data_IF_521698540504
#
_entry.id   IF_521698540504
#
_cell.length_a   1.000
_cell.length_b   1.000
_cell.length_c   1.000
_cell.angle_alpha   90.00
_cell.angle_beta   90.00
_cell.angle_gamma   90.00
#
_symmetry.space_group_name_H-M   'P 1'
#
loop_
_entity.id
_entity.type
_entity.pdbx_description
1 polymer ?
#
# COMPACT_ATOMS: atom_id res chain seq x y z
N UNK A 1 -0.52 -10.95 -16.82
CA UNK A 1 -1.21 -10.33 -16.80
C UNK A 1 -0.83 -8.76 -16.93
N UNK A 2 -1.26 -8.37 -18.37
CA UNK A 2 -1.57 -7.39 -19.21
C UNK A 2 -1.90 -6.50 -18.45
N UNK A 3 -1.49 -5.68 -17.58
CA UNK A 3 -2.06 -4.35 -17.03
C UNK A 3 -1.77 -3.00 -17.54
N UNK A 4 -2.34 -2.92 -19.12
CA UNK A 4 -2.19 -2.06 -19.77
C UNK A 4 -2.35 -0.06 -19.19
N UNK A 5 -1.59 -0.08 -18.59
CA UNK A 5 -0.84 1.20 -18.27
C UNK A 5 -0.06 1.36 -19.59
N UNK A 6 -0.35 2.39 -20.20
CA UNK A 6 0.24 2.95 -21.50
C UNK A 6 0.75 4.34 -21.12
N UNK A 7 2.17 4.48 -20.94
CA UNK A 7 2.82 5.70 -20.48
C UNK A 7 1.65 6.56 -20.11
N UNK A 8 1.49 6.59 -18.84
CA UNK A 8 0.25 8.33 -18.06
C UNK A 8 0.90 9.11 -17.35
N UNK A 9 1.65 9.98 -18.20
CA UNK A 9 2.23 10.92 -17.75
C UNK A 9 1.21 11.83 -16.95
N UNK A 10 -0.30 11.61 -16.72
CA UNK A 10 -1.17 12.12 -15.83
C UNK A 10 -1.89 11.44 -14.85
N UNK A 11 -1.38 10.35 -14.48
CA UNK A 11 -1.81 9.47 -13.56
C UNK A 11 -1.14 9.99 -12.19
N UNK A 12 -1.99 10.61 -11.27
CA UNK A 12 -1.83 10.77 -10.19
C UNK A 12 -2.26 10.08 -8.97
N UNK A 13 -3.18 9.54 -8.94
CA UNK A 13 -3.71 9.23 -8.09
C UNK A 13 -4.44 6.96 -8.59
N UNK A 14 -3.49 6.38 -7.63
CA UNK A 14 -4.04 4.80 -7.91
C UNK A 14 -4.88 4.22 -6.57
N UNK A 15 -5.76 3.73 -7.00
CA UNK A 15 -6.63 2.62 -5.88
C UNK A 15 -6.95 1.37 -6.31
N UNK A 16 -6.57 0.51 -5.18
CA UNK A 16 -6.41 -0.74 -5.89
C UNK A 16 -6.25 -1.25 -4.32
N UNK A 17 -7.64 -0.90 -3.24
CA UNK A 17 -7.49 -1.71 -2.07
C UNK A 17 -8.27 -3.74 -2.15
N UNK A 18 -7.61 -4.38 -1.42
CA UNK A 18 -7.94 -5.60 -1.79
C UNK A 18 -8.19 -6.10 -2.85
N UNK A 19 -7.06 -5.83 -3.92
CA UNK A 19 -6.90 -6.27 -5.08
C UNK A 19 -5.91 -7.60 -4.90
N UNK A 20 -6.43 -8.92 -4.68
CA UNK A 20 -5.49 -9.73 -4.43
C UNK A 20 -4.14 -10.25 -5.72
N UNK A 21 -4.80 -10.10 -6.53
CA UNK A 21 -3.37 -9.95 -7.70
C UNK A 21 -2.57 -8.84 -7.62
N UNK A 22 -2.52 -7.74 -7.34
CA UNK A 22 -1.67 -7.11 -6.76
C UNK A 22 -0.32 -7.51 -6.47
N UNK A 23 0.70 -7.64 -7.00
CA UNK A 23 1.74 -7.90 -6.51
C UNK A 23 2.78 -6.92 -6.52
N UNK A 24 4.47 -6.96 -6.39
CA UNK A 24 5.70 -6.36 -6.50
C UNK A 24 5.33 -5.65 -8.08
N UNK A 25 5.34 -6.70 -8.94
CA UNK A 25 5.03 -6.82 -10.28
C UNK A 25 4.04 -5.75 -10.68
N UNK A 26 3.36 -5.76 -10.33
CA UNK A 26 2.33 -4.59 -10.31
C UNK A 26 3.00 -3.02 -10.05
N UNK A 27 3.15 -2.91 -9.05
CA UNK A 27 4.03 -1.81 -8.25
C UNK A 27 5.35 -1.47 -9.67
N UNK A 28 6.36 -2.33 -10.01
CA UNK A 28 7.19 -2.54 -10.97
C UNK A 28 6.21 -1.68 -12.20
N UNK A 29 5.63 -2.10 -13.01
CA UNK A 29 4.80 -1.29 -13.55
C UNK A 29 4.23 -0.22 -13.68
N UNK A 30 3.81 0.47 -12.46
CA UNK A 30 3.11 1.73 -12.03
C UNK A 30 4.32 2.70 -11.70
N UNK A 31 5.57 2.16 -11.35
CA UNK A 31 6.82 2.90 -11.15
C UNK A 31 7.40 3.51 -12.52
N UNK A 32 7.46 2.71 -13.34
CA UNK A 32 7.66 2.77 -14.66
C UNK A 32 6.68 3.73 -15.38
N UNK A 33 5.45 3.28 -15.48
CA UNK A 33 4.64 4.33 -16.11
C UNK A 33 3.93 5.68 -15.76
N UNK A 34 4.05 5.55 -14.54
CA UNK A 34 3.29 6.59 -14.16
C UNK A 34 4.15 7.63 -12.73
N UNK A 35 5.22 8.30 -13.44
CA UNK A 35 5.72 9.16 -13.04
C UNK A 35 5.71 9.86 -12.45
N UNK A 36 4.20 10.72 -12.09
CA UNK A 36 3.46 11.71 -11.89
C UNK A 36 2.81 11.03 -10.73
N UNK A 37 3.09 10.01 -10.35
CA UNK A 37 1.95 9.36 -8.87
C UNK A 37 1.92 10.08 -7.96
N UNK A 38 0.85 10.66 -7.70
CA UNK A 38 0.83 11.70 -5.66
C UNK A 38 1.00 11.12 -5.08
N UNK A 39 -0.35 10.00 -4.99
CA UNK A 39 -1.06 9.13 -4.03
C UNK A 39 -1.19 7.62 -4.79
N UNK A 40 -1.39 6.63 -3.78
CA UNK A 40 -1.52 4.92 -4.12
C UNK A 40 -2.00 4.44 -2.66
N UNK A 41 -3.18 3.78 -3.08
CA UNK A 41 -3.66 2.93 -2.34
C UNK A 41 -3.33 1.58 -2.34
N UNK A 42 -3.06 1.07 -1.82
CA UNK A 42 -2.83 -0.53 -1.82
C UNK A 42 -3.32 -1.41 -0.53
N UNK A 43 -4.41 -0.92 0.63
CA UNK A 43 -4.92 -1.82 1.44
C UNK A 43 -4.89 -2.76 1.00
N UNK A 44 -5.04 -3.86 2.04
CA UNK A 44 -5.01 -5.40 1.95
C UNK A 44 -4.92 -6.46 0.76
N UNK A 45 -3.79 -5.77 0.43
CA UNK A 45 -2.80 -6.41 -0.48
C UNK A 45 -1.88 -7.28 0.14
N UNK A 46 -1.96 -8.37 -0.02
CA UNK A 46 -1.36 -9.73 0.70
C UNK A 46 -0.24 -9.79 -0.09
N UNK A 47 0.26 -9.59 -1.23
CA UNK A 47 1.53 -10.00 -2.23
C UNK A 47 2.09 -8.53 -2.12
N UNK A 48 2.02 -7.17 -2.14
CA UNK A 48 2.67 -6.81 -1.94
C UNK A 48 3.92 -6.61 -1.18
N UNK A 49 5.22 -6.67 -1.09
CA UNK A 49 6.13 -6.62 -0.31
C UNK A 49 6.68 -5.05 -0.32
N UNK A 50 8.13 -5.14 1.07
CA UNK A 50 8.83 -4.17 1.38
C UNK A 50 9.82 -3.98 0.10
N UNK A 51 9.99 -4.63 -1.25
CA UNK A 51 10.60 -4.63 -2.38
C UNK A 51 10.14 -3.50 -3.21
N UNK A 52 8.72 -3.98 -3.44
CA UNK A 52 7.71 -3.59 -4.20
C UNK A 52 7.46 -1.98 -4.08
N UNK A 53 7.30 -1.64 -2.89
CA UNK A 53 7.33 -0.14 -2.17
C UNK A 53 8.65 0.82 -2.22
N UNK A 54 9.71 0.23 -2.07
CA UNK A 54 11.02 0.94 -2.10
C UNK A 54 10.81 1.35 -3.87
N UNK A 55 10.57 0.00 -4.84
CA UNK A 55 10.68 0.55 -5.86
C UNK A 55 9.65 1.75 -6.35
N UNK A 56 8.53 1.50 -5.72
CA UNK A 56 7.65 2.81 -6.17
C UNK A 56 7.79 3.57 -5.92
N UNK A 57 8.65 4.10 -4.75
CA UNK A 57 8.87 5.29 -3.84
C UNK A 57 10.26 5.60 -4.64
N UNK A 58 11.17 4.52 -5.12
CA UNK A 58 12.49 5.32 -6.14
C UNK A 58 12.17 5.62 -7.76
N UNK A 59 11.04 5.27 -8.17
CA UNK A 59 10.50 5.67 -9.35
C UNK A 59 9.66 6.48 -9.44
N UNK A 60 8.76 6.84 -8.71
CA UNK A 60 7.31 8.09 -8.67
C UNK A 60 7.88 9.12 -7.58
N UNK A 61 8.62 9.57 -8.13
CA UNK A 61 9.49 11.09 -6.94
C UNK A 61 8.56 12.01 -6.85
N UNK A 62 7.34 12.16 -7.03
CA UNK A 62 5.90 12.79 -6.82
C UNK A 62 5.23 12.33 -5.92
N UNK A 63 5.20 11.03 -5.16
CA UNK A 63 4.78 10.01 -4.05
C UNK A 63 4.47 10.77 -2.77
N UNK A 64 3.41 11.57 -2.87
CA UNK A 64 3.52 12.35 -1.59
C UNK A 64 2.28 11.03 -0.17
N UNK A 65 1.63 10.68 -0.70
CA UNK A 65 0.75 9.72 0.03
C UNK A 65 0.94 8.16 -0.63
N UNK A 66 0.93 7.34 0.55
CA UNK A 66 0.60 5.80 0.25
C UNK A 66 -0.13 5.16 1.20
N UNK A 67 -1.49 4.11 0.89
CA UNK A 67 -1.96 3.53 2.09
C UNK A 67 -1.85 2.22 1.77
N UNK A 68 -1.46 1.81 2.68
CA UNK A 68 -0.15 0.64 3.43
C UNK A 68 -1.57 -0.33 4.79
N UNK A 69 -2.61 0.34 5.24
CA UNK A 69 -2.96 -0.88 6.08
C UNK A 69 -3.55 -1.98 5.89
N UNK A 70 -3.89 -3.14 6.99
CA UNK A 70 -3.65 -4.52 6.40
C UNK A 70 -2.85 -4.97 5.55
N UNK A 71 -1.18 -4.29 5.85
CA UNK A 71 -0.96 -4.99 4.21
C UNK A 71 0.33 -6.03 5.44
N UNK A 72 0.05 -7.44 5.59
CA UNK A 72 1.21 -8.26 6.45
C UNK A 72 2.47 -8.19 6.03
N UNK A 73 2.68 -8.32 4.56
CA UNK A 73 3.90 -8.49 3.99
C UNK A 73 5.01 -7.08 4.67
N UNK A 74 4.65 -6.17 4.87
CA UNK A 74 5.24 -5.02 5.43
C UNK A 74 5.35 -4.96 6.76
N UNK A 75 6.58 -4.90 7.16
CA UNK A 75 6.98 -5.08 8.87
C UNK A 75 6.77 -3.41 9.27
N UNK A 76 6.72 -3.20 10.58
CA UNK A 76 6.37 -1.90 11.26
C UNK A 76 8.02 -1.10 11.27
N UNK A 77 9.13 -1.98 11.45
CA UNK A 77 10.49 -0.82 11.01
C UNK A 77 9.99 -0.20 9.65
N UNK A 78 9.68 -1.14 8.56
CA UNK A 78 9.79 -0.86 6.76
C UNK A 78 8.76 0.59 6.97
N UNK A 79 7.54 0.58 7.80
CA UNK A 79 6.64 1.97 7.45
C UNK A 79 6.49 2.85 8.43
N UNK A 80 7.91 3.34 9.43
CA UNK A 80 8.16 3.74 9.87
C UNK A 80 9.37 3.82 9.15
N UNK A 81 10.35 3.43 8.48
CA UNK A 81 11.18 3.69 7.78
C UNK A 81 10.73 4.77 6.51
N UNK A 82 9.98 4.24 5.64
CA UNK A 82 9.32 5.21 4.65
C UNK A 82 8.62 6.16 5.09
N UNK A 83 7.82 6.41 6.33
CA UNK A 83 7.30 7.73 6.68
C UNK A 83 8.14 8.77 6.77
N UNK A 84 9.53 8.65 6.71
CA UNK A 84 10.07 9.52 6.73
C UNK A 84 10.60 10.45 5.69
N UNK A 85 10.03 10.06 4.52
CA UNK A 85 10.22 10.18 3.03
C UNK A 85 8.31 10.74 2.49
N UNK A 86 7.51 9.96 2.83
CA UNK A 86 5.92 9.84 1.87
C UNK A 86 5.19 9.74 3.32
N UNK A 87 3.92 10.34 3.53
CA UNK A 87 2.79 10.59 4.06
C UNK A 87 2.50 8.96 4.27
N UNK A 88 2.29 8.21 5.13
CA UNK A 88 1.50 6.79 5.06
C UNK A 88 0.39 7.24 5.68
N UNK A 89 -0.81 6.33 5.70
CA UNK A 89 -1.88 6.38 6.54
C UNK A 89 -1.68 6.25 7.35
N UNK A 90 -2.84 7.11 9.03
CA UNK A 90 -2.59 7.11 10.21
C UNK A 90 -2.74 4.91 10.12
N UNK A 91 -1.31 4.49 10.30
CA UNK A 91 -1.55 3.16 11.06
C UNK A 91 -1.90 3.24 12.68
N UNK A 92 -2.98 3.31 12.95
CA UNK A 92 -2.67 2.19 14.36
C UNK A 92 -1.51 1.07 14.39
N UNK A 93 -0.06 1.40 14.56
CA UNK A 93 0.89 0.52 14.82
C UNK A 93 0.24 0.39 16.21
N UNK A 94 -0.88 -0.22 16.35
CA UNK A 94 -0.92 -1.15 17.54
C UNK A 94 -0.06 -2.18 17.29
N UNK A 95 0.72 -2.44 18.07
CA UNK A 95 1.97 -3.46 18.23
C UNK A 95 1.32 -4.95 18.64
N UNK A 96 0.30 -5.55 18.00
CA UNK A 96 -1.16 -5.94 18.63
C UNK A 96 -1.01 -7.47 17.60
N UNK A 97 -1.41 -7.31 16.36
CA UNK A 97 -1.73 -8.17 15.39
C UNK A 97 -0.84 -8.93 14.84
N UNK A 98 0.38 -9.14 15.30
CA UNK A 98 1.96 -9.95 14.80
C UNK A 98 1.70 -11.39 15.43
N UNK A 99 0.94 -11.74 16.51
CA UNK A 99 0.88 -13.29 17.23
C UNK A 99 -0.51 -13.93 17.19
N UNK A 100 -1.46 -12.85 16.41
CA UNK A 100 -2.63 -13.57 16.28
C UNK A 100 -3.14 -12.87 14.82
N UNK A 101 -3.10 -13.51 13.65
CA UNK A 101 -4.03 -14.14 13.23
C UNK A 101 -3.40 -15.51 11.88
N UNK A 102 -3.18 -16.41 12.22
CA UNK A 102 -3.85 -17.48 10.87
C UNK A 102 -5.32 -16.79 10.82
N UNK A 103 -6.35 -16.52 10.11
CA UNK A 103 -7.48 -16.08 10.20
C UNK A 103 -7.90 -16.70 8.60
N UNK A 104 -8.30 -18.28 8.43
CA UNK A 104 -9.35 -18.04 7.31
C UNK A 104 -10.27 -17.24 7.24
N UNK A 105 -10.77 -17.13 5.84
CA UNK A 105 -11.76 -15.96 5.78
C UNK A 105 -13.04 -16.22 6.51
N UNK A 106 -13.94 -14.96 6.78
CA UNK A 106 -15.31 -14.00 7.49
C UNK A 106 -15.31 -12.96 7.61
N UNK A 107 -15.90 -12.48 7.43
CA UNK A 107 -16.61 -10.78 8.20
C UNK A 107 -16.07 -9.73 8.55
N UNK A 108 -15.21 -8.89 7.53
CA UNK A 108 -15.40 -7.56 8.59
C UNK A 108 -16.74 -7.07 9.17
N UNK A 109 -16.38 -7.80 10.45
CA UNK A 109 -17.87 -6.34 11.07
C UNK A 109 -17.11 -5.18 11.77
N UNK A 110 -18.08 -4.37 11.41
CA UNK A 110 -17.85 -2.41 11.64
C UNK A 110 -17.36 -2.82 12.81
N UNK A 111 -16.24 -2.06 12.97
CA UNK A 111 -16.21 -1.63 14.52
C UNK A 111 -16.41 0.16 14.76
N UNK A 112 -17.34 0.47 15.41
CA UNK A 112 -18.00 1.83 15.02
C UNK A 112 -16.97 2.55 14.83
N UNK A 113 -17.55 3.66 14.31
CA UNK A 113 -16.51 5.21 13.81
C UNK A 113 -16.01 6.59 14.94
N UNK A 114 -16.48 5.43 16.48
CA UNK A 114 -16.10 6.37 17.25
C UNK A 114 -15.02 5.71 18.51
N UNK A 115 -13.57 6.22 18.05
CA UNK A 115 -12.62 6.39 18.98
C UNK A 115 -11.64 7.42 18.29
N UNK A 116 -11.84 8.52 18.59
CA UNK A 116 -10.65 9.79 18.40
C UNK A 116 -10.71 10.44 19.13
N UNK A 117 -9.92 10.23 20.14
CA UNK A 117 -9.41 11.34 21.22
C UNK A 117 -7.60 11.23 20.71
#
# INVERSE_FOLDING_TARGET
MNMFLKKSKRLKKIHVENVQIITDTSLFYIGQHCPLLTNINIRQNFHVTEKGIRFLLSSCKKLDMVYLRLCPSLSYNFIREISKQVRVDKCNVTNEFFTIVKFPTRQYNLLPADDIL
#
